data_IF_863989801626
#
_entry.id   IF_863989801626
#
_cell.length_a   1.000
_cell.length_b   1.000
_cell.length_c   1.000
_cell.angle_alpha   90.00
_cell.angle_beta   90.00
_cell.angle_gamma   90.00
#
_symmetry.space_group_name_H-M   'P 1'
#
loop_
_entity.id
_entity.type
_entity.pdbx_description
1 polymer ?
#
# COMPACT_ATOMS: atom_id res chain seq x y z
N UNK A 1 -82.79 -14.26 -20.04
CA UNK A 1 -82.73 -14.47 -21.34
C UNK A 1 -81.69 -13.15 -21.93
N UNK A 2 -80.30 -13.78 -22.32
CA UNK A 2 -79.60 -13.54 -23.40
C UNK A 2 -80.27 -12.09 -24.04
N UNK A 3 -79.49 -11.49 -24.41
CA UNK A 3 -78.21 -11.11 -24.78
C UNK A 3 -77.24 -9.76 -24.77
N UNK A 4 -76.08 -10.08 -25.09
CA UNK A 4 -74.90 -9.36 -25.45
C UNK A 4 -74.82 -8.67 -26.56
N UNK A 5 -74.51 -7.43 -26.72
CA UNK A 5 -74.15 -6.61 -27.73
C UNK A 5 -72.54 -6.03 -27.85
N UNK A 6 -71.84 -7.01 -28.81
CA UNK A 6 -70.34 -6.75 -29.17
C UNK A 6 -70.41 -5.16 -29.62
N UNK A 7 -69.40 -4.71 -29.41
CA UNK A 7 -68.69 -3.62 -29.50
C UNK A 7 -67.51 -3.93 -30.16
N UNK A 8 -67.45 -3.78 -31.41
CA UNK A 8 -65.96 -3.98 -32.45
C UNK A 8 -65.12 -2.68 -31.93
N UNK A 9 -63.90 -2.69 -32.18
CA UNK A 9 -62.63 -1.81 -31.84
C UNK A 9 -62.27 -1.67 -33.07
N UNK A 10 -62.58 -0.42 -33.81
CA UNK A 10 -61.91 -0.64 -35.03
C UNK A 10 -61.69 1.19 -35.25
N UNK A 11 -59.75 1.42 -34.93
CA UNK A 11 -59.26 2.31 -35.19
C UNK A 11 -57.68 2.26 -35.30
N UNK A 12 -57.61 1.61 -36.72
CA UNK A 12 -56.43 1.78 -37.31
C UNK A 12 -55.62 2.95 -37.32
N UNK A 13 -54.21 3.98 -37.08
CA UNK A 13 -54.02 4.77 -37.34
C UNK A 13 -52.93 4.62 -38.54
N UNK A 14 -53.01 5.03 -39.46
CA UNK A 14 -52.06 5.00 -40.82
C UNK A 14 -50.51 6.25 -40.51
N UNK A 15 -49.74 6.19 -39.98
CA UNK A 15 -48.75 7.12 -40.43
C UNK A 15 -47.93 6.49 -41.24
N UNK A 16 -48.16 7.61 -42.50
CA UNK A 16 -47.67 7.27 -43.94
C UNK A 16 -46.30 7.75 -43.99
N UNK A 17 -45.47 7.46 -44.54
CA UNK A 17 -43.98 8.60 -44.74
C UNK A 17 -43.60 7.79 -46.07
N UNK A 18 -43.46 8.32 -47.45
CA UNK A 18 -43.58 8.35 -48.61
C UNK A 18 -42.37 8.06 -48.96
N UNK A 19 -41.74 7.03 -49.82
CA UNK A 19 -40.19 6.53 -50.21
C UNK A 19 -40.87 5.82 -51.65
N UNK A 20 -40.42 6.55 -52.89
CA UNK A 20 -40.84 5.97 -54.26
C UNK A 20 -39.67 5.32 -54.65
N UNK A 21 -40.27 3.89 -54.38
CA UNK A 21 -39.14 2.70 -55.16
C UNK A 21 -38.56 1.95 -54.23
N UNK A 22 -39.37 0.29 -54.69
CA UNK A 22 -38.51 -0.83 -54.16
C UNK A 22 -39.72 -1.64 -53.46
N UNK A 23 -40.11 -2.96 -54.81
CA UNK A 23 -40.95 -3.75 -53.40
C UNK A 23 -40.39 -4.43 -52.33
N UNK A 24 -41.11 -4.78 -51.05
CA UNK A 24 -41.39 -5.81 -49.93
C UNK A 24 -41.66 -5.57 -49.16
N UNK A 25 -43.31 -5.55 -49.08
CA UNK A 25 -44.00 -5.49 -47.91
C UNK A 25 -43.97 -7.10 -47.04
N UNK A 26 -43.20 -6.67 -46.22
CA UNK A 26 -42.72 -7.49 -45.01
C UNK A 26 -44.32 -7.07 -43.73
N UNK A 27 -45.14 -7.61 -44.05
CA UNK A 27 -46.48 -7.18 -42.83
C UNK A 27 -45.98 -8.50 -41.88
N UNK A 28 -45.44 -8.22 -41.03
CA UNK A 28 -45.54 -8.96 -39.02
C UNK A 28 -46.82 -8.46 -38.36
N UNK A 29 -47.50 -9.85 -38.57
CA UNK A 29 -48.88 -9.75 -37.97
C UNK A 29 -48.24 -10.47 -36.76
N UNK A 30 -48.00 -8.63 -35.67
CA UNK A 30 -48.81 -9.29 -33.91
C UNK A 30 -49.49 -9.75 -33.54
N UNK A 31 -49.81 -11.23 -33.92
CA UNK A 31 -51.09 -11.49 -33.21
C UNK A 31 -51.11 -11.31 -31.50
N UNK A 32 -51.95 -10.67 -31.14
CA UNK A 32 -52.44 -10.40 -30.02
C UNK A 32 -52.50 -12.06 -28.87
N UNK A 33 -52.04 -12.53 -28.78
CA UNK A 33 -52.22 -13.72 -28.11
C UNK A 33 -51.72 -13.83 -27.14
N UNK A 34 -52.49 -13.60 -25.97
CA UNK A 34 -52.06 -13.78 -24.16
C UNK A 34 -50.39 -13.38 -23.85
N UNK A 35 -50.98 -11.95 -23.61
CA UNK A 35 -50.11 -11.26 -22.12
C UNK A 35 -50.40 -12.64 -20.73
N UNK A 36 -49.67 -13.80 -20.70
CA UNK A 36 -49.74 -14.29 -19.63
C UNK A 36 -49.18 -13.87 -18.55
N UNK A 37 -49.59 -13.35 -17.58
CA UNK A 37 -49.06 -12.67 -16.25
C UNK A 37 -47.98 -13.39 -15.82
N UNK A 38 -46.58 -12.63 -16.31
CA UNK A 38 -45.63 -12.88 -15.50
C UNK A 38 -45.67 -13.66 -14.01
N UNK A 39 -45.73 -15.04 -13.73
CA UNK A 39 -46.07 -15.47 -11.68
C UNK A 39 -45.35 -14.14 -11.19
N UNK A 40 -45.61 -14.13 -10.40
CA UNK A 40 -44.99 -12.88 -9.25
C UNK A 40 -43.44 -13.30 -8.90
N UNK A 41 -43.48 -14.95 -9.35
CA UNK A 41 -42.36 -15.84 -8.88
C UNK A 41 -41.03 -15.70 -10.00
N UNK A 42 -41.58 -15.37 -11.22
CA UNK A 42 -40.62 -14.91 -12.15
C UNK A 42 -39.78 -13.72 -12.12
N UNK A 43 -41.48 -12.47 -11.68
CA UNK A 43 -40.51 -11.06 -11.47
C UNK A 43 -39.46 -11.24 -10.18
N UNK A 44 -40.11 -11.98 -9.03
CA UNK A 44 -39.08 -11.91 -7.76
C UNK A 44 -37.90 -12.84 -8.18
N UNK A 45 -37.94 -13.69 -9.08
CA UNK A 45 -36.79 -14.60 -9.09
C UNK A 45 -35.80 -13.73 -9.91
N UNK A 46 -36.43 -12.45 -11.18
CA UNK A 46 -35.20 -11.53 -11.79
C UNK A 46 -35.15 -10.25 -11.14
N UNK A 47 -35.59 -10.31 -9.96
CA UNK A 47 -35.17 -9.23 -9.22
C UNK A 47 -34.16 -9.41 -7.96
N UNK A 48 -34.06 -10.88 -7.80
CA UNK A 48 -33.26 -11.61 -6.71
C UNK A 48 -32.40 -11.81 -7.67
N UNK A 49 -32.02 -12.01 -8.98
CA UNK A 49 -31.23 -12.39 -10.17
C UNK A 49 -30.33 -11.03 -10.24
N UNK A 50 -30.99 -9.80 -10.36
CA UNK A 50 -31.09 -8.63 -10.47
C UNK A 50 -29.60 -8.24 -9.23
N UNK A 51 -30.51 -8.03 -7.98
CA UNK A 51 -29.60 -8.48 -6.90
C UNK A 51 -28.43 -9.11 -6.62
N UNK A 52 -28.13 -10.50 -7.13
CA UNK A 52 -27.22 -11.16 -7.31
C UNK A 52 -26.27 -10.61 -8.32
N UNK A 53 -26.75 -10.01 -9.44
CA UNK A 53 -25.86 -8.91 -10.29
C UNK A 53 -25.20 -8.12 -10.09
N UNK A 54 -25.77 -7.20 -9.47
CA UNK A 54 -26.05 -6.05 -8.87
C UNK A 54 -24.87 -5.69 -7.73
N UNK A 55 -24.77 -6.63 -7.37
CA UNK A 55 -23.61 -7.09 -6.05
C UNK A 55 -22.30 -7.37 -7.03
N UNK A 56 -21.84 -6.41 -8.45
CA UNK A 56 -20.49 -6.36 -8.73
C UNK A 56 -19.55 -6.36 -7.64
N UNK A 57 -19.19 -7.82 -8.16
CA UNK A 57 -17.50 -7.90 -7.26
C UNK A 57 -17.02 -6.67 -7.57
N UNK A 58 -16.54 -6.18 -6.20
CA UNK A 58 -16.08 -4.88 -6.12
C UNK A 58 -14.23 -5.44 -6.50
N UNK A 59 -14.06 -5.40 -7.63
CA UNK A 59 -12.79 -6.26 -8.33
C UNK A 59 -11.63 -5.85 -7.14
N UNK A 60 -10.67 -6.37 -6.56
CA UNK A 60 -9.90 -6.30 -5.38
C UNK A 60 -9.27 -4.93 -5.85
N UNK A 61 -8.47 -3.75 -5.20
CA UNK A 61 -8.08 -3.06 -5.70
C UNK A 61 -6.91 -3.09 -6.53
N UNK A 62 -6.75 -2.19 -7.47
CA UNK A 62 -5.61 -2.59 -8.57
C UNK A 62 -3.79 -1.87 -8.21
N UNK A 63 -4.54 -1.72 -7.35
CA UNK A 63 -3.16 -1.44 -6.23
C UNK A 63 -2.99 -1.28 -4.87
N UNK A 64 -2.05 -1.93 -3.96
CA UNK A 64 -2.16 -1.74 -2.52
C UNK A 64 -1.45 -0.14 -2.24
N UNK A 65 -1.34 0.89 -3.30
CA UNK A 65 -0.47 1.90 -2.89
C UNK A 65 -1.97 2.77 -2.99
N UNK A 66 -2.07 3.90 -1.95
CA UNK A 66 -3.20 4.83 -1.91
C UNK A 66 -3.02 5.86 -3.05
N UNK A 67 -1.85 6.45 -3.19
CA UNK A 67 -1.84 7.10 -4.05
C UNK A 67 -1.53 6.70 -5.95
N UNK A 68 -1.36 5.87 -5.88
CA UNK A 68 -2.28 4.77 -7.13
C UNK A 68 -4.19 4.52 -6.93
N UNK A 69 -4.84 4.97 -6.77
CA UNK A 69 -6.26 4.56 -6.32
C UNK A 69 -6.90 5.92 -6.32
N UNK A 70 -8.23 5.73 -7.43
CA UNK A 70 -9.22 6.95 -6.83
C UNK A 70 -9.97 6.78 -5.78
N UNK A 71 -10.64 8.31 -5.21
CA UNK A 71 -11.14 8.17 -4.13
C UNK A 71 -12.40 7.01 -4.29
N UNK A 72 -13.39 6.32 -5.28
CA UNK A 72 -13.84 5.46 -5.45
C UNK A 72 -13.62 4.45 -5.50
N UNK A 73 -12.12 3.81 -5.98
CA UNK A 73 -11.25 2.81 -5.41
C UNK A 73 -11.08 2.43 -4.01
N UNK A 74 -10.60 3.97 -3.32
CA UNK A 74 -10.39 3.27 -1.47
C UNK A 74 -12.04 3.53 -0.96
N UNK A 75 -12.43 3.91 -1.31
CA UNK A 75 -14.45 4.29 -0.79
C UNK A 75 -15.04 2.82 -0.94
N UNK A 76 -14.51 2.00 -2.14
CA UNK A 76 -15.28 0.35 -2.51
C UNK A 76 -14.05 -0.62 -1.75
N UNK A 77 -12.89 -0.33 -1.57
CA UNK A 77 -12.19 -1.04 -0.76
C UNK A 77 -12.71 -1.02 0.84
N UNK A 78 -12.72 0.31 1.57
CA UNK A 78 -13.06 0.29 3.37
C UNK A 78 -14.25 -0.24 3.12
N UNK A 79 -15.09 -0.12 2.34
CA UNK A 79 -16.83 -0.79 2.47
C UNK A 79 -16.52 -2.56 2.22
N UNK A 80 -15.64 -2.86 1.43
CA UNK A 80 -14.94 -4.08 1.43
C UNK A 80 -14.33 -5.05 2.55
N UNK A 81 -14.16 -4.26 3.78
CA UNK A 81 -13.74 -4.35 4.85
C UNK A 81 -12.08 -4.32 5.01
N UNK A 82 -11.48 -3.41 4.17
CA UNK A 82 -10.14 -2.90 4.20
C UNK A 82 -9.86 -1.97 5.52
N UNK A 83 -9.73 -2.08 5.94
CA UNK A 83 -9.29 -1.71 7.85
C UNK A 83 -8.42 -1.32 8.47
N UNK A 84 -7.14 -1.49 7.32
CA UNK A 84 -5.71 -1.36 8.03
C UNK A 84 -4.64 -0.10 6.21
N UNK A 85 -4.18 0.72 7.32
CA UNK A 85 -3.30 1.35 6.42
C UNK A 85 -1.69 1.60 6.95
N UNK A 86 -0.71 1.08 6.22
CA UNK A 86 0.74 1.41 6.40
C UNK A 86 1.15 2.41 6.12
N UNK A 87 1.64 3.40 6.84
CA UNK A 87 2.18 4.62 6.61
C UNK A 87 4.02 4.12 7.06
N UNK A 88 4.47 3.99 5.49
CA UNK A 88 5.98 3.83 5.95
C UNK A 88 6.37 4.82 6.03
N UNK A 89 7.81 4.82 6.68
CA UNK A 89 8.84 5.61 6.81
C UNK A 89 9.93 5.53 6.39
N UNK A 90 10.39 6.32 5.56
CA UNK A 90 11.84 5.96 4.81
C UNK A 90 12.90 7.09 5.65
N UNK A 91 13.72 7.51 4.77
CA UNK A 91 14.60 8.78 4.97
C UNK A 91 15.54 9.35 3.67
N UNK A 92 16.24 10.58 3.52
CA UNK A 92 17.22 10.62 2.74
C UNK A 92 18.26 11.03 3.35
N UNK A 93 19.46 10.29 3.46
CA UNK A 93 20.67 10.27 4.01
C UNK A 93 21.71 9.56 3.25
N UNK A 94 23.05 9.92 3.60
CA UNK A 94 24.24 9.52 3.32
C UNK A 94 24.06 7.63 3.60
N UNK A 95 24.68 7.11 2.84
CA UNK A 95 25.43 6.00 2.70
C UNK A 95 26.36 5.55 1.80
N UNK A 96 27.68 6.10 2.22
CA UNK A 96 28.85 6.16 1.40
C UNK A 96 28.82 6.87 -0.07
N UNK A 97 29.62 6.54 -1.43
CA UNK A 97 29.60 6.80 -2.19
C UNK A 97 28.83 6.23 -3.19
N UNK A 98 28.78 4.58 -2.59
CA UNK A 98 27.99 4.09 -3.70
C UNK A 98 26.70 3.76 -3.65
N UNK A 99 25.91 4.25 -2.62
CA UNK A 99 24.31 3.98 -2.51
C UNK A 99 23.96 5.88 -3.18
N UNK A 100 22.72 5.75 -3.46
CA UNK A 100 21.21 6.73 -3.35
C UNK A 100 21.24 7.34 -2.58
N UNK A 101 21.09 8.53 -2.11
CA UNK A 101 20.53 8.76 -0.85
C UNK A 101 19.13 8.40 0.03
N UNK A 102 18.28 8.06 -1.55
CA UNK A 102 17.37 8.11 -1.18
C UNK A 102 16.64 6.40 -0.69
N UNK A 103 17.62 5.59 -0.56
CA UNK A 103 17.67 3.85 -0.53
C UNK A 103 16.46 3.76 0.75
N UNK A 104 16.25 4.27 1.64
CA UNK A 104 15.31 4.21 2.80
C UNK A 104 13.70 4.08 2.27
N UNK A 105 13.66 5.28 1.33
CA UNK A 105 12.80 5.37 1.31
C UNK A 105 11.76 4.87 0.07
N UNK A 106 12.92 4.28 -0.79
CA UNK A 106 12.56 3.11 -2.15
C UNK A 106 12.53 1.65 -1.22
N UNK A 107 13.39 1.47 -0.42
CA UNK A 107 12.83 0.04 0.45
C UNK A 107 12.03 -0.56 1.03
N UNK A 108 11.63 0.84 1.99
CA UNK A 108 10.62 0.80 2.58
C UNK A 108 9.01 1.17 1.40
N UNK A 109 9.03 1.62 0.72
CA UNK A 109 7.92 1.44 -0.42
C UNK A 109 7.33 0.22 -0.71
N UNK A 110 8.93 -0.64 -1.44
CA UNK A 110 8.48 -2.30 -1.76
C UNK A 110 8.27 -2.83 -0.99
N UNK A 111 9.03 -2.88 0.21
CA UNK A 111 8.84 -3.79 1.48
C UNK A 111 7.24 -3.81 2.00
N UNK A 112 6.83 -2.45 1.97
CA UNK A 112 5.63 -2.26 2.30
C UNK A 112 4.18 -2.85 1.51
N UNK A 113 4.66 -2.53 0.38
CA UNK A 113 3.72 -3.34 -0.51
C UNK A 113 3.18 -4.64 -0.85
N UNK A 114 4.95 -5.42 -0.44
CA UNK A 114 4.64 -6.92 -0.52
C UNK A 114 4.50 -7.18 1.12
N UNK A 115 4.25 -6.48 1.90
CA UNK A 115 3.23 -6.78 3.56
C UNK A 115 2.37 -6.50 3.11
N UNK A 116 1.58 -5.53 2.98
CA UNK A 116 0.27 -5.38 2.30
C UNK A 116 -0.29 -6.34 1.65
N UNK A 117 0.35 -6.40 0.45
CA UNK A 117 -0.23 -7.64 -0.12
C UNK A 117 -0.68 -8.68 0.35
N UNK A 118 0.63 -9.18 1.30
CA UNK A 118 0.46 -10.15 1.69
C UNK A 118 -0.37 -10.65 3.25
N UNK A 119 -0.63 -9.69 3.97
CA UNK A 119 -1.60 -8.90 5.00
C UNK A 119 -3.15 -9.06 4.28
N UNK A 120 -3.55 -8.98 3.15
CA UNK A 120 -4.82 -8.76 2.36
C UNK A 120 -5.74 -7.46 3.05
N UNK A 121 -6.35 -6.82 2.60
CA UNK A 121 -7.35 -5.85 3.34
C UNK A 121 -6.68 -4.92 4.11
N UNK A 122 -5.24 -4.19 3.16
CA UNK A 122 -4.14 -3.41 3.47
C UNK A 122 -3.84 -2.53 2.66
N UNK A 123 -3.97 -1.27 2.88
CA UNK A 123 -3.13 -0.25 1.60
C UNK A 123 -2.09 0.40 2.18
N UNK A 124 -1.06 0.80 1.65
CA UNK A 124 -0.08 1.61 2.12
C UNK A 124 -0.33 2.82 1.54
N UNK A 125 -0.09 3.73 2.60
CA UNK A 125 -0.01 5.30 2.18
C UNK A 125 1.26 6.03 1.76
N UNK A 126 1.56 6.81 1.01
CA UNK A 126 2.66 7.74 0.69
C UNK A 126 3.79 7.64 1.98
N UNK A 127 5.07 7.54 1.23
CA UNK A 127 6.25 7.45 2.26
C UNK A 127 6.75 8.65 2.49
N UNK A 128 6.55 9.01 3.66
CA UNK A 128 7.49 9.97 4.53
C UNK A 128 8.87 9.76 4.02
N UNK A 129 9.06 10.80 3.59
CA UNK A 129 10.77 10.76 3.04
C UNK A 129 11.44 12.02 3.49
N UNK A 130 10.77 12.98 5.13
CA UNK A 130 11.14 13.74 5.98
C UNK A 130 11.18 13.28 7.10
N UNK A 131 12.26 13.09 7.81
CA UNK A 131 12.94 12.60 9.06
C UNK A 131 13.89 12.96 9.93
N UNK A 132 14.16 12.23 11.08
CA UNK A 132 15.07 13.20 11.79
C UNK A 132 16.40 12.05 11.46
N UNK A 133 17.97 13.23 10.82
CA UNK A 133 19.02 12.05 10.50
C UNK A 133 20.12 13.16 10.79
N UNK A 134 19.72 13.55 12.11
CA UNK A 134 20.91 14.72 13.31
C UNK A 134 20.21 16.06 12.99
N UNK A 135 21.15 16.75 13.95
CA UNK A 135 20.76 18.06 14.27
C UNK A 135 21.70 18.94 12.73
N UNK A 136 20.64 20.27 12.54
CA UNK A 136 21.31 20.68 11.21
C UNK A 136 21.94 22.01 11.41
N UNK A 137 21.76 22.90 12.93
CA UNK A 137 23.19 23.72 13.11
C UNK A 137 23.46 23.11 14.59
N UNK A 138 24.86 23.10 15.11
CA UNK A 138 25.53 22.52 14.35
C UNK A 138 25.37 20.85 13.68
N UNK A 139 25.76 20.36 12.33
CA UNK A 139 25.39 19.53 11.84
C UNK A 139 25.92 18.25 12.82
N UNK A 140 24.80 17.38 13.11
CA UNK A 140 25.32 15.93 14.13
C UNK A 140 25.23 14.93 13.08
N UNK A 141 25.67 13.69 13.31
CA UNK A 141 25.26 12.71 12.52
C UNK A 141 25.42 12.40 10.78
N UNK A 142 24.48 11.75 10.18
CA UNK A 142 24.27 11.56 8.99
C UNK A 142 24.29 13.52 8.30
N UNK A 143 23.44 14.38 9.01
CA UNK A 143 23.71 16.06 8.60
C UNK A 143 24.81 16.69 8.55
N UNK A 144 25.93 15.78 8.91
CA UNK A 144 27.51 15.85 8.31
C UNK A 144 27.98 16.14 6.80
N UNK A 145 27.01 15.32 6.41
CA UNK A 145 27.13 14.77 5.04
C UNK A 145 26.26 15.30 3.61
N UNK A 146 26.59 16.17 2.86
CA UNK A 146 26.08 17.00 1.79
C UNK A 146 24.96 16.00 0.97
N UNK A 147 23.62 16.65 0.90
CA UNK A 147 22.67 15.65 0.20
C UNK A 147 21.64 15.22 1.39
N UNK A 148 22.33 15.08 2.68
CA UNK A 148 21.22 14.54 3.54
C UNK A 148 19.89 15.53 4.16
N UNK A 149 19.07 15.29 4.63
CA UNK A 149 17.93 15.98 4.87
C UNK A 149 17.10 15.38 6.33
N UNK A 150 17.50 16.30 7.14
CA UNK A 150 16.65 16.27 8.51
C UNK A 150 16.06 17.44 8.56
N UNK A 151 14.76 17.02 9.55
CA UNK A 151 13.69 17.71 10.41
C UNK A 151 13.98 17.18 11.94
N UNK A 152 13.45 18.64 12.52
CA UNK A 152 13.11 18.55 13.80
C UNK A 152 12.29 17.14 14.31
N UNK A 153 12.40 16.46 15.10
CA UNK A 153 11.84 15.52 15.55
C UNK A 153 10.47 15.63 16.21
N UNK A 154 10.07 17.27 16.47
CA UNK A 154 8.60 17.38 17.16
C UNK A 154 7.97 17.28 15.35
N UNK A 155 8.35 17.71 14.63
CA UNK A 155 8.06 18.00 13.23
C UNK A 155 7.49 16.99 12.50
N UNK A 156 8.10 15.85 12.88
CA UNK A 156 8.42 14.74 12.23
C UNK A 156 7.16 14.04 12.89
N UNK A 157 6.88 13.74 14.39
CA UNK A 157 5.76 13.45 14.73
C UNK A 157 4.22 14.01 14.91
N UNK A 158 4.59 15.41 14.27
CA UNK A 158 3.78 16.28 14.30
C UNK A 158 2.86 15.78 12.22
N UNK A 159 3.30 15.24 11.46
CA UNK A 159 3.29 15.02 10.09
C UNK A 159 2.97 13.80 10.61
N UNK A 160 2.79 12.84 10.69
CA UNK A 160 2.84 11.76 11.47
C UNK A 160 1.40 11.58 11.96
N UNK A 161 1.14 12.58 12.87
CA UNK A 161 0.02 12.30 14.01
C UNK A 161 -0.96 13.00 12.78
N UNK A 162 -0.85 14.00 12.17
CA UNK A 162 -2.30 14.49 11.52
C UNK A 162 -2.24 13.37 10.40
N UNK A 163 -1.22 12.96 9.80
CA UNK A 163 -1.85 11.48 8.78
C UNK A 163 -2.48 10.78 9.30
N UNK A 164 -2.43 10.40 10.31
CA UNK A 164 -2.72 8.90 11.06
C UNK A 164 -4.22 9.66 11.23
N UNK A 165 -4.40 10.85 11.89
CA UNK A 165 -5.56 11.34 12.15
C UNK A 165 -6.27 11.41 11.08
N UNK A 166 -5.65 12.05 9.56
CA UNK A 166 -6.63 11.83 8.54
C UNK A 166 -7.01 10.33 7.65
N UNK A 167 -6.34 8.88 8.19
CA UNK A 167 -7.00 8.02 7.83
C UNK A 167 -7.83 7.77 8.87
N UNK A 168 -7.90 7.79 10.00
CA UNK A 168 -8.78 7.47 10.98
C UNK A 168 -10.09 8.08 10.45
N UNK A 169 -10.11 9.26 10.13
CA UNK A 169 -11.22 10.44 9.73
C UNK A 169 -11.82 9.68 8.78
N UNK A 170 -11.12 8.82 7.73
CA UNK A 170 -11.81 8.10 6.47
C UNK A 170 -11.99 6.63 6.81
N UNK A 171 -12.31 6.43 8.17
CA UNK A 171 -12.62 5.07 8.46
C UNK A 171 -11.43 3.63 8.28
N UNK A 172 -10.35 4.08 8.60
CA UNK A 172 -9.31 3.19 8.70
C UNK A 172 -9.32 3.03 10.27
N UNK A 173 -9.36 1.48 10.72
CA UNK A 173 -9.74 1.25 11.73
C UNK A 173 -7.74 1.57 12.44
N UNK A 174 -6.46 1.03 12.10
CA UNK A 174 -5.77 0.14 11.95
C UNK A 174 -4.45 0.95 11.26
N UNK A 175 -3.81 1.90 11.65
CA UNK A 175 -3.00 2.78 11.40
C UNK A 175 -1.84 2.12 11.86
N UNK A 176 -0.92 1.47 11.19
CA UNK A 176 0.60 0.62 11.61
C UNK A 176 1.74 1.72 11.00
N UNK A 177 2.42 2.39 11.64
CA UNK A 177 3.76 2.97 11.48
C UNK A 177 5.18 1.96 11.33
N UNK A 178 5.91 1.74 10.06
CA UNK A 178 6.65 0.92 9.85
C UNK A 178 7.72 1.94 9.63
N UNK A 179 9.22 2.01 9.75
CA UNK A 179 10.28 2.85 9.57
C UNK A 179 11.68 1.81 9.33
N UNK A 180 12.57 2.75 8.44
CA UNK A 180 13.52 1.97 7.64
C UNK A 180 14.88 2.79 7.84
N UNK A 181 14.79 3.43 8.94
CA UNK A 181 15.93 3.83 9.61
C UNK A 181 16.07 3.66 11.35
N UNK A 182 17.04 3.48 11.64
CA UNK A 182 17.47 3.49 13.32
C UNK A 182 16.91 4.56 14.05
N UNK A 183 17.36 5.67 13.20
CA UNK A 183 17.25 7.26 13.82
C UNK A 183 15.90 7.42 14.86
N UNK A 184 15.21 6.95 14.16
CA UNK A 184 13.80 7.27 14.75
C UNK A 184 13.03 6.59 15.47
N UNK A 185 12.80 5.34 15.35
CA UNK A 185 12.51 4.12 15.83
C UNK A 185 12.07 4.46 17.47
N UNK A 186 12.95 5.49 18.21
CA UNK A 186 12.13 5.74 19.50
C UNK A 186 10.98 6.54 19.63
N UNK A 187 11.11 7.68 18.35
CA UNK A 187 10.25 9.02 18.30
C UNK A 187 8.83 8.21 17.41
N UNK A 188 8.91 7.04 17.19
CA UNK A 188 7.67 6.01 16.59
C UNK A 188 7.45 5.99 17.44
N UNK A 189 7.61 4.85 18.39
CA UNK A 189 7.15 4.47 19.48
C UNK A 189 6.93 5.18 20.76
N UNK A 190 7.32 6.66 20.73
CA UNK A 190 6.56 7.53 21.81
C UNK A 190 5.48 8.21 21.39
N UNK A 191 5.10 8.42 19.95
CA UNK A 191 3.97 9.01 19.15
C UNK A 191 3.14 8.39 19.64
N UNK A 192 2.99 6.93 19.06
CA UNK A 192 2.11 5.76 19.12
C UNK A 192 1.76 5.52 20.83
N UNK A 193 2.43 5.58 21.59
CA UNK A 193 2.22 5.78 22.76
C UNK A 193 1.53 6.94 23.71
N UNK A 194 1.70 8.01 23.01
CA UNK A 194 0.62 9.00 23.11
C UNK A 194 -0.20 9.55 22.82
N UNK A 195 -0.64 8.86 21.92
CA UNK A 195 -1.65 9.08 20.53
C UNK A 195 -3.19 8.04 21.11
N UNK A 196 -4.01 9.28 20.98
CA UNK A 196 -5.23 8.73 21.84
C UNK A 196 -5.98 8.80 20.48
N UNK A 197 -6.98 7.69 20.32
CA UNK A 197 -8.43 7.92 19.05
C UNK A 197 -9.30 9.30 19.13
N UNK A 198 -9.99 9.75 18.15
CA UNK A 198 -11.07 10.81 18.34
C UNK A 198 -12.25 10.49 18.87
N UNK A 199 -12.74 11.18 19.83
CA UNK A 199 -14.14 11.25 20.29
C UNK A 199 -14.85 10.40 19.31
N UNK A 200 -15.79 9.64 19.45
CA UNK A 200 -16.69 9.17 18.61
C UNK A 200 -15.73 7.95 17.69
N UNK A 201 -14.71 7.48 17.92
CA UNK A 201 -14.18 6.57 16.81
C UNK A 201 -13.37 6.03 18.07
N UNK A 202 -13.89 4.88 18.91
CA UNK A 202 -13.12 4.32 19.68
C UNK A 202 -12.28 2.73 19.21
N UNK A 203 -12.97 2.37 17.92
CA UNK A 203 -12.12 1.28 16.93
C UNK A 203 -10.91 1.85 16.66
N UNK A 204 -10.54 3.23 16.30
CA UNK A 204 -9.73 4.05 16.06
C UNK A 204 -8.29 2.92 16.78
N UNK A 205 -7.31 2.96 16.11
CA UNK A 205 -5.81 2.44 16.59
C UNK A 205 -4.67 3.07 15.81
N UNK A 206 -3.71 2.85 16.50
CA UNK A 206 -2.32 3.00 15.83
C UNK A 206 -1.24 2.41 16.48
N UNK A 207 -0.45 1.49 15.94
CA UNK A 207 0.56 0.76 15.75
C UNK A 207 1.70 1.31 15.12
N UNK A 208 3.25 0.60 16.21
CA UNK A 208 4.31 0.81 15.70
C UNK A 208 4.74 -0.60 15.79
N UNK A 209 5.43 -0.50 14.32
CA UNK A 209 6.05 -2.29 14.47
C UNK A 209 7.95 -2.11 14.51
N UNK A 210 8.44 -1.96 15.30
CA UNK A 210 9.53 -1.56 14.99
C UNK A 210 10.26 -3.73 14.76
N UNK A 211 9.33 -4.23 14.38
CA UNK A 211 9.94 -5.46 13.92
C UNK A 211 10.25 -5.34 12.05
N UNK A 212 9.36 -4.84 11.12
CA UNK A 212 10.57 -4.19 10.45
C UNK A 212 11.82 -4.37 10.11
N UNK A 213 12.22 -2.75 11.31
CA UNK A 213 13.72 -2.42 11.32
C UNK A 213 14.28 -3.73 11.77
N UNK A 214 13.89 -4.10 12.70
CA UNK A 214 15.00 -5.34 13.45
C UNK A 214 15.35 -6.77 12.53
N UNK A 215 14.40 -6.79 12.09
CA UNK A 215 14.57 -7.84 10.45
C UNK A 215 16.04 -7.93 9.84
N UNK A 216 15.74 -6.48 9.50
CA UNK A 216 17.33 -6.28 8.81
C UNK A 216 18.44 -5.83 9.61
N UNK A 217 18.26 -6.09 10.69
CA UNK A 217 19.53 -5.83 12.02
C UNK A 217 20.02 -7.02 12.40
N UNK A 218 19.58 -7.55 13.23
CA UNK A 218 20.29 -8.62 14.34
C UNK A 218 19.89 -9.80 13.85
N UNK A 219 19.09 -10.50 12.85
CA UNK A 219 18.40 -11.69 11.95
C UNK A 219 18.82 -11.59 11.34
N UNK A 220 19.08 -10.52 10.38
CA UNK A 220 19.69 -10.56 8.41
C UNK A 220 21.35 -10.69 8.81
N UNK A 221 21.86 -9.92 9.71
CA UNK A 221 23.27 -10.17 10.30
C UNK A 221 23.64 -11.19 10.68
N UNK A 222 22.96 -12.23 11.42
CA UNK A 222 23.12 -13.87 11.92
C UNK A 222 22.90 -14.05 10.75
N UNK A 223 21.89 -14.53 10.08
CA UNK A 223 22.00 -14.84 8.51
C UNK A 223 23.28 -14.59 7.61
N UNK A 224 23.64 -13.40 7.39
CA UNK A 224 24.98 -13.14 6.75
C UNK A 224 26.14 -13.78 6.90
N UNK A 225 26.38 -13.92 8.52
CA UNK A 225 27.31 -14.58 9.37
C UNK A 225 27.20 -15.92 9.03
N UNK A 226 25.95 -16.81 8.44
CA UNK A 226 25.98 -18.08 8.30
C UNK A 226 26.85 -18.22 6.69
N UNK A 227 26.38 -17.36 6.25
CA UNK A 227 26.78 -17.26 4.35
C UNK A 227 28.54 -16.77 4.56
N UNK A 228 28.79 -16.66 5.77
CA UNK A 228 30.14 -16.26 5.76
C UNK A 228 31.03 -15.01 5.28
N UNK A 229 29.60 -13.89 5.76
CA UNK A 229 30.20 -12.74 5.60
C UNK A 229 30.73 -12.26 7.02
N UNK A 230 31.92 -11.52 7.14
CA UNK A 230 32.11 -11.47 8.37
C UNK A 230 31.71 -9.92 8.71
N UNK A 231 31.76 -9.55 10.39
CA UNK A 231 31.23 -8.47 10.92
C UNK A 231 31.84 -6.62 10.16
N UNK A 232 33.04 -7.33 9.64
CA UNK A 232 33.63 -5.76 9.36
C UNK A 232 32.83 -5.90 7.68
N UNK A 233 32.71 -6.87 7.30
CA UNK A 233 31.98 -7.00 6.05
C UNK A 233 30.28 -6.48 6.33
N UNK A 234 29.52 -6.54 6.81
CA UNK A 234 28.17 -6.50 7.09
C UNK A 234 28.04 -4.84 7.60
N UNK A 235 28.81 -4.86 8.67
CA UNK A 235 28.53 -3.57 8.83
C UNK A 235 27.61 -3.23 9.45
N UNK A 236 27.28 -1.18 9.73
CA UNK A 236 26.41 -1.31 10.85
C UNK A 236 25.88 -0.17 10.25
N UNK A 237 26.29 0.66 9.09
CA UNK A 237 25.91 1.91 7.93
C UNK A 237 26.40 1.29 6.55
N UNK A 238 25.49 1.61 5.37
CA UNK A 238 26.06 1.09 3.96
C UNK A 238 26.91 -0.11 3.45
N UNK A 239 27.14 -0.66 4.66
CA UNK A 239 28.00 -2.36 4.53
C UNK A 239 27.23 -3.22 3.49
N UNK A 240 27.63 -4.20 3.92
CA UNK A 240 26.98 -5.14 2.90
C UNK A 240 25.49 -5.73 2.89
N UNK A 241 25.05 -5.19 4.52
CA UNK A 241 23.83 -5.92 4.52
C UNK A 241 22.88 -4.88 4.09
N UNK A 242 22.95 -3.20 3.81
CA UNK A 242 22.63 -2.39 3.06
C UNK A 242 22.52 -2.59 1.77
N UNK A 243 23.97 -2.79 1.64
CA UNK A 243 23.56 -2.95 -0.34
C UNK A 243 23.49 -4.12 -0.92
N UNK A 244 23.47 -5.09 -0.30
CA UNK A 244 22.32 -6.26 -0.18
C UNK A 244 20.92 -6.16 -0.63
N UNK A 245 20.31 -5.60 0.47
CA UNK A 245 18.67 -5.15 0.50
C UNK A 245 18.24 -4.26 -0.42
N UNK A 246 19.47 -3.17 -1.05
CA UNK A 246 19.01 -2.44 -2.06
C UNK A 246 19.50 -2.80 -3.26
N UNK A 247 20.18 -3.56 -3.57
CA UNK A 247 20.56 -4.71 -4.36
C UNK A 247 19.32 -5.28 -5.21
N UNK A 248 18.64 -6.00 -3.97
CA UNK A 248 17.23 -6.56 -4.36
C UNK A 248 16.21 -5.96 -4.31
N UNK A 249 15.74 -4.95 -3.99
CA UNK A 249 14.43 -3.55 -4.54
C UNK A 249 14.80 -2.73 -5.05
N UNK A 250 16.25 -2.21 -5.36
CA UNK A 250 16.38 -0.75 -6.61
C UNK A 250 17.80 -1.42 -7.05
N UNK A 251 18.47 -2.31 -7.70
CA UNK A 251 19.58 -2.50 -7.89
C UNK A 251 20.36 -0.68 -8.94
N UNK A 252 19.15 -0.20 -9.77
CA UNK A 252 19.59 1.42 -10.13
C UNK A 252 20.25 2.28 -9.36
N UNK A 253 19.93 2.22 -7.72
CA UNK A 253 20.23 2.87 -6.67
C UNK A 253 21.34 2.88 -6.02
N UNK A 254 22.60 1.86 -6.78
CA UNK A 254 23.70 1.56 -6.38
C UNK A 254 25.07 1.56 -7.37
N UNK A 255 25.91 2.06 -7.04
CA UNK A 255 26.82 2.67 -7.99
C UNK A 255 28.28 1.07 -7.70
N UNK A 256 27.70 0.08 -8.59
CA UNK A 256 28.79 -1.07 -8.86
C UNK A 256 30.24 -0.60 -8.75
N UNK A 257 30.47 0.31 -9.41
CA UNK A 257 31.99 0.65 -9.86
C UNK A 257 32.63 1.55 -8.35
N UNK A 258 31.85 1.81 -7.95
CA UNK A 258 32.00 2.89 -6.55
C UNK A 258 32.56 2.10 -5.03
N UNK A 259 31.53 0.76 -5.09
CA UNK A 259 32.02 0.07 -4.16
C UNK A 259 33.14 -0.45 -3.95
N UNK A 260 34.62 -0.01 -4.25
CA UNK A 260 35.81 -0.36 -3.65
C UNK A 260 36.18 0.98 -3.31
N UNK A 261 35.75 2.30 -3.66
CA UNK A 261 35.64 3.84 -2.62
C UNK A 261 35.27 3.85 -1.58
N UNK A 262 33.73 2.87 -1.69
CA UNK A 262 33.31 3.24 -0.28
C UNK A 262 33.87 2.01 0.81
N UNK A 263 34.24 1.04 0.18
CA UNK A 263 34.95 0.13 1.57
C UNK A 263 36.96 1.12 1.83
N UNK A 264 37.33 1.55 0.94
CA UNK A 264 38.19 2.20 1.37
C UNK A 264 38.12 4.11 2.20
N UNK A 265 36.89 4.31 1.80
CA UNK A 265 36.80 5.32 2.39
C UNK A 265 36.39 5.18 3.84
N UNK A 266 35.77 4.33 4.39
CA UNK A 266 34.96 3.82 5.35
C UNK A 266 33.83 4.84 6.13
N UNK A 267 34.14 5.07 7.35
CA UNK A 267 33.64 6.17 8.21
C UNK A 267 33.42 7.25 7.61
N UNK A 268 34.75 7.84 7.28
CA UNK A 268 34.67 9.12 6.81
C UNK A 268 34.00 9.16 5.58
N UNK A 269 34.25 8.50 4.72
CA UNK A 269 33.17 8.39 3.47
C UNK A 269 31.30 7.95 3.52
N UNK A 270 31.36 8.27 5.15
CA UNK A 270 29.66 7.31 4.89
C UNK A 270 29.75 6.17 5.21
N UNK A 271 30.89 5.22 5.24
CA UNK A 271 30.32 3.81 5.06
C UNK A 271 30.86 2.87 6.36
N UNK A 272 29.93 2.30 7.13
CA UNK A 272 30.55 1.41 8.53
C UNK A 272 30.35 0.28 7.88
N UNK A 273 31.61 -0.43 7.31
CA UNK A 273 31.16 -1.70 6.36
C UNK A 273 32.31 -2.20 5.54
N UNK A 274 32.58 -2.93 5.02
CA UNK A 274 32.73 -3.34 3.46
C UNK A 274 31.81 -4.25 2.71
N UNK A 275 31.08 -3.12 1.64
CA UNK A 275 29.89 -3.26 0.64
C UNK A 275 30.96 -4.21 0.03
N UNK A 276 31.51 -4.65 -0.30
CA UNK A 276 31.49 -5.45 -2.00
C UNK A 276 31.65 -6.72 -1.43
N UNK A 277 31.11 -7.40 -0.85
CA UNK A 277 30.71 -9.03 -0.40
C UNK A 277 28.93 -8.74 -0.80
N UNK A 278 28.31 -7.75 -1.03
CA UNK A 278 26.79 -7.53 -1.05
C UNK A 278 26.46 -8.44 -2.53
N UNK A 279 25.37 -8.83 -2.75
CA UNK A 279 24.78 -9.38 -3.75
C UNK A 279 23.20 -9.32 -3.29
N UNK A 280 22.45 -9.21 -4.59
CA UNK A 280 21.31 -8.92 -4.91
C UNK A 280 20.12 -10.60 -4.41
N UNK A 281 21.61 -11.42 -4.26
CA UNK A 281 20.79 -13.02 -3.75
C UNK A 281 20.63 -12.73 -2.16
N UNK A 282 21.55 -12.48 -1.84
CA UNK A 282 21.91 -12.29 -0.16
C UNK A 282 20.62 -11.09 0.15
N UNK A 283 20.40 -9.92 -0.61
CA UNK A 283 19.01 -8.83 -0.19
C UNK A 283 18.16 -9.91 -0.41
N UNK A 284 17.72 -10.50 -1.25
CA UNK A 284 16.52 -10.86 -1.47
C UNK A 284 16.22 -11.81 -0.14
N UNK A 285 16.61 -12.70 0.38
CA UNK A 285 17.18 -13.37 1.52
C UNK A 285 16.53 -12.71 3.13
N UNK A 286 17.51 -11.09 3.21
CA UNK A 286 16.95 -10.59 3.90
C UNK A 286 15.67 -9.76 3.97
N UNK A 287 15.19 -9.27 2.55
CA UNK A 287 14.14 -8.38 2.34
C UNK A 287 12.86 -9.71 2.23
N UNK A 288 12.80 -10.95 2.25
CA UNK A 288 11.94 -11.94 2.53
C UNK A 288 11.91 -12.12 4.10
N UNK A 289 12.74 -12.00 4.98
CA UNK A 289 12.58 -12.00 6.36
C UNK A 289 12.02 -10.32 6.98
N UNK A 290 12.41 -9.78 6.56
CA UNK A 290 11.87 -8.32 7.01
C UNK A 290 10.31 -8.78 6.63
N UNK A 291 9.93 -9.02 5.33
CA UNK A 291 8.27 -9.14 4.99
C UNK A 291 7.52 -10.02 6.32
N UNK A 292 8.13 -10.95 6.24
CA UNK A 292 7.60 -12.37 6.85
C UNK A 292 7.51 -11.73 8.19
N UNK A 293 8.63 -11.32 9.30
CA UNK A 293 8.81 -10.94 10.04
C UNK A 293 7.49 -9.53 10.57
N UNK A 294 7.31 -8.85 9.12
CA UNK A 294 6.69 -7.52 9.51
C UNK A 294 5.11 -7.83 9.58
N UNK A 295 4.54 -9.22 8.63
CA UNK A 295 3.54 -9.44 8.38
C UNK A 295 2.69 -10.05 9.38
N UNK A 296 3.94 -10.77 10.16
CA UNK A 296 3.32 -11.68 11.37
C UNK A 296 3.18 -10.81 12.63
N UNK A 297 4.47 -9.56 12.83
CA UNK A 297 4.16 -8.88 13.94
C UNK A 297 2.72 -7.70 13.72
N UNK A 298 2.20 -7.36 12.29
CA UNK A 298 1.31 -6.48 12.18
C UNK A 298 -0.19 -7.72 12.42
N UNK A 299 -0.22 -8.97 11.75
CA UNK A 299 -1.17 -9.54 12.61
C UNK A 299 -1.39 -9.47 13.94
N UNK A 300 -0.54 -9.77 14.94
CA UNK A 300 -0.39 -9.93 16.27
C UNK A 300 -1.10 -8.86 16.70
N UNK A 301 -0.52 -7.50 16.14
CA UNK A 301 -0.83 -5.91 16.72
C UNK A 301 -2.18 -5.97 16.43
N UNK A 302 -2.86 -5.92 15.40
CA UNK A 302 -3.91 -5.82 14.75
C UNK A 302 -5.06 -6.86 15.21
N UNK A 303 -4.74 -8.19 15.76
CA UNK A 303 -5.72 -9.24 16.43
C UNK A 303 -5.65 -8.62 18.10
N UNK A 304 -4.84 -8.08 18.44
CA UNK A 304 -5.33 -7.99 20.05
C UNK A 304 -6.04 -6.96 20.18
N UNK A 305 -7.02 -7.15 21.04
CA UNK A 305 -8.12 -6.58 21.57
C UNK A 305 -9.73 -6.95 20.79
N UNK A 306 -10.25 -8.02 20.45
CA UNK A 306 -11.66 -8.33 20.33
C UNK A 306 -11.80 -8.06 22.32
#
# INVERSE_FOLDING_TARGET
>A
MRQTQDVRCGRSIRLGLADPGGQSDASIWLHCGTMRRLSGRLLVALLLLYWALGAASAAAPRSVFLEELSTAEVSAALKDGTTTIIIPVGGTEQSGPHLALGKHNQRVRVLAGRVAAQLGRTLVAPVLAYVPEGTIDPPTEHMRFAGTVSIPVPVFQAVLESATRSFWQHGFRDVVLIGDHGGYQAALQALVARMRPPAGAPAARVHFVGAYYQAAQAPFHAWLRGQGLTEAQIGSHAGAADTALQLAVAPDMVRPELLAQAAHAGAGGGTLGDPRAATAELGRSGAEQIVERTVAAIRVAVSSKR
#
